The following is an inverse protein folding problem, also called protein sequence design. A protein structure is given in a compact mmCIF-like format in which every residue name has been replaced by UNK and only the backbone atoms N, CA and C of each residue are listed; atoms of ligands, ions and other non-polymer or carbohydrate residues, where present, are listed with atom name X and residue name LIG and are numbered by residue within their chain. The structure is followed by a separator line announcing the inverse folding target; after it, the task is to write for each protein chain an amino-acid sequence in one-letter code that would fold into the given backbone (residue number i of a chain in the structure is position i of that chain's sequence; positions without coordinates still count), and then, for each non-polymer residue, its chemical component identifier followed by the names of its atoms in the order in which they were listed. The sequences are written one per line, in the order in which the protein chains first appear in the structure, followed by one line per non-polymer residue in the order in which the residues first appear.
data_IF_624982020165
#
_entry.id   IF_624982020165
#
_cell.length_a   1.000
_cell.length_b   1.000
_cell.length_c   1.000
_cell.angle_alpha   90.00
_cell.angle_beta   90.00
_cell.angle_gamma   90.00
#
_symmetry.space_group_name_H-M   'P 1'
#
loop_
_entity.id
_entity.type
_entity.pdbx_description
1 polymer ?
#
# COMPACT_ATOMS: atom_id res chain seq x y z
N UNK A 1 -27.54 6.42 31.57
CA UNK A 1 -26.13 6.09 30.81
C UNK A 1 -25.86 6.78 30.17
N UNK A 2 -24.30 7.25 30.11
CA UNK A 2 -23.96 7.78 28.45
C UNK A 2 -23.01 7.06 27.90
N UNK A 3 -23.13 6.01 26.77
CA UNK A 3 -21.81 5.50 26.04
C UNK A 3 -21.54 6.58 24.74
N UNK A 4 -20.03 6.22 24.83
CA UNK A 4 -19.21 7.28 23.61
C UNK A 4 -18.49 6.27 23.05
N UNK A 5 -18.98 6.50 21.63
CA UNK A 5 -18.02 5.45 20.42
C UNK A 5 -18.17 6.04 19.70
N UNK A 6 -16.82 6.99 19.33
CA UNK A 6 -16.58 7.49 18.53
C UNK A 6 -15.55 7.28 17.45
N UNK A 7 -14.79 6.12 17.92
CA UNK A 7 -13.78 5.92 16.92
C UNK A 7 -12.56 6.28 17.33
N UNK A 8 -11.89 6.10 16.39
CA UNK A 8 -9.99 7.12 16.26
C UNK A 8 -10.02 7.24 14.66
N UNK A 9 -9.03 8.28 14.55
CA UNK A 9 -8.40 8.84 13.70
C UNK A 9 -7.10 8.52 13.33
N UNK A 10 -6.70 8.60 12.28
CA UNK A 10 -5.10 8.19 11.60
C UNK A 10 -3.90 9.32 12.62
N UNK A 11 -2.93 8.38 12.81
CA UNK A 11 -1.94 9.48 13.82
C UNK A 11 -0.60 9.64 12.96
N UNK A 12 -0.22 10.85 12.35
CA UNK A 12 1.05 10.73 11.56
C UNK A 12 1.92 11.58 12.50
N UNK A 13 1.92 11.06 13.70
CA UNK A 13 3.54 11.43 14.85
C UNK A 13 3.94 12.79 15.03
N UNK A 14 2.64 13.47 14.98
CA UNK A 14 3.39 15.00 14.52
C UNK A 14 3.34 15.68 13.54
N UNK A 15 3.19 14.66 12.30
CA UNK A 15 3.47 14.73 11.00
C UNK A 15 2.43 15.60 10.35
N UNK A 16 1.69 16.40 10.43
CA UNK A 16 0.24 16.75 10.10
C UNK A 16 0.30 16.62 8.09
N UNK A 17 1.25 17.35 7.40
CA UNK A 17 1.45 17.76 6.03
C UNK A 17 2.13 16.19 5.00
N UNK A 18 2.34 15.24 6.02
CA UNK A 18 2.45 13.86 5.34
C UNK A 18 0.75 13.56 4.81
N UNK A 19 -0.02 13.77 5.27
CA UNK A 19 -1.69 13.33 4.86
C UNK A 19 -1.96 13.31 3.26
N UNK A 20 -0.90 14.47 2.59
CA UNK A 20 -1.37 14.67 1.26
C UNK A 20 -0.26 13.61 0.50
N UNK A 21 0.34 12.98 1.51
CA UNK A 21 1.73 12.19 0.60
C UNK A 21 1.18 10.82 0.43
N UNK A 22 0.65 10.62 1.85
CA UNK A 22 0.41 9.18 2.44
C UNK A 22 -0.65 9.14 3.17
N UNK A 23 -2.00 9.09 1.98
CA UNK A 23 -3.27 8.71 2.72
C UNK A 23 -3.62 8.02 3.26
N UNK A 24 -4.13 8.34 4.23
CA UNK A 24 -4.75 7.02 5.15
C UNK A 24 -5.95 6.10 5.01
N UNK A 25 -5.71 5.09 5.00
CA UNK A 25 -7.04 3.93 4.88
C UNK A 25 -8.24 3.41 6.16
N UNK A 26 -8.83 4.14 6.27
CA UNK A 26 -10.45 4.63 7.61
C UNK A 26 -11.18 4.30 6.78
N UNK A 27 -11.60 4.92 5.72
CA UNK A 27 -13.12 5.36 5.42
C UNK A 27 -13.65 4.30 4.20
N UNK A 28 -14.28 4.36 3.20
CA UNK A 28 -14.67 3.43 1.98
C UNK A 28 -13.99 4.35 0.80
N UNK A 29 -14.18 5.95 1.04
CA UNK A 29 -14.00 6.17 0.15
C UNK A 29 -12.63 6.73 0.51
N UNK A 30 -11.80 6.73 1.00
CA UNK A 30 -9.97 6.16 1.65
C UNK A 30 -9.55 4.42 0.14
N UNK A 31 -10.18 3.96 0.53
CA UNK A 31 -10.00 2.53 0.11
C UNK A 31 -10.54 3.04 -1.36
N UNK A 32 -11.81 3.87 -2.05
CA UNK A 32 -11.68 3.73 -3.71
C UNK A 32 -10.85 4.42 -4.14
N UNK A 33 -10.09 5.89 -3.04
CA UNK A 33 -8.91 6.50 -3.71
C UNK A 33 -7.95 6.29 -3.95
N UNK A 34 -7.62 5.26 -2.97
CA UNK A 34 -6.25 4.42 -3.30
C UNK A 34 -6.03 3.58 -4.05
N UNK A 35 -7.60 2.63 -4.37
CA UNK A 35 -7.69 1.85 -6.02
C UNK A 35 -7.56 2.36 -6.81
N UNK A 36 -8.01 3.81 -6.90
CA UNK A 36 -8.24 4.38 -8.53
C UNK A 36 -6.68 4.63 -8.60
N UNK A 37 -5.46 5.39 -7.79
CA UNK A 37 -4.39 5.64 -7.91
C UNK A 37 -3.62 4.87 -7.90
N UNK A 38 -3.72 3.80 -7.70
CA UNK A 38 -2.80 2.30 -8.05
C UNK A 38 -3.24 2.05 -9.63
N UNK A 39 -4.21 2.02 -9.82
CA UNK A 39 -4.62 1.70 -11.55
C UNK A 39 -4.37 2.76 -12.06
N UNK A 40 -4.30 4.10 -11.87
CA UNK A 40 -3.78 4.83 -12.71
C UNK A 40 -2.55 5.46 -12.48
N UNK A 41 -1.61 4.90 -11.44
CA UNK A 41 -0.15 4.79 -11.55
C UNK A 41 0.52 3.79 -12.72
N UNK A 42 -0.30 2.78 -12.62
CA UNK A 42 0.35 1.79 -13.80
C UNK A 42 0.03 2.60 -15.12
N UNK A 43 -1.76 3.40 -15.50
CA UNK A 43 -1.43 3.34 -16.72
C UNK A 43 -0.80 5.35 -17.06
N UNK A 44 -0.11 5.71 -15.58
CA UNK A 44 0.83 6.59 -16.12
C UNK A 44 2.37 6.17 -16.39
N UNK A 45 2.85 4.62 -15.87
CA UNK A 45 3.86 4.06 -16.20
C UNK A 45 3.94 3.44 -17.58
N UNK A 46 2.78 3.05 -18.24
CA UNK A 46 2.63 3.08 -19.64
C UNK A 46 3.09 3.95 -20.28
N UNK A 47 2.61 5.09 -20.07
CA UNK A 47 2.69 6.16 -21.25
C UNK A 47 4.03 7.07 -20.70
N UNK A 48 5.02 6.75 -19.91
CA UNK A 48 6.05 6.69 -19.53
C UNK A 48 6.98 6.21 -20.56
N UNK A 49 8.29 7.48 -20.81
CA UNK A 49 9.54 6.59 -21.85
C UNK A 49 10.56 6.10 -21.32
N UNK A 50 10.69 7.19 -20.19
CA UNK A 50 11.70 6.52 -19.14
C UNK A 50 11.92 5.36 -18.13
N UNK A 51 12.91 4.58 -18.83
CA UNK A 51 12.94 3.03 -17.73
C UNK A 51 12.76 3.62 -16.32
N UNK A 52 13.59 4.43 -15.94
CA UNK A 52 13.75 5.29 -14.50
C UNK A 52 12.65 5.63 -14.05
N UNK A 53 12.01 6.50 -14.44
CA UNK A 53 10.37 6.89 -13.95
C UNK A 53 9.48 6.23 -13.93
N UNK A 54 9.36 4.92 -15.14
CA UNK A 54 8.43 3.99 -15.07
C UNK A 54 8.32 3.19 -13.55
N UNK A 55 9.64 2.78 -13.25
CA UNK A 55 10.30 1.93 -11.95
C UNK A 55 10.07 2.58 -10.80
N UNK A 56 9.81 4.85 -10.94
CA UNK A 56 9.02 5.00 -10.01
C UNK A 56 7.63 4.69 -9.55
N UNK A 57 7.01 5.13 -11.00
CA UNK A 57 4.98 5.03 -10.94
C UNK A 57 5.12 3.17 -10.54
N UNK A 58 5.94 2.27 -11.05
CA UNK A 58 5.74 0.77 -10.11
C UNK A 58 5.96 0.53 -8.89
N UNK A 59 6.59 1.66 -8.41
CA UNK A 59 7.03 1.53 -6.70
C UNK A 59 5.55 2.17 -5.62
N UNK A 60 5.48 1.29 -5.34
CA UNK A 60 4.01 1.43 -3.90
C UNK A 60 5.13 1.29 -2.38
N UNK A 61 4.64 2.42 -1.53
CA UNK A 61 5.56 2.83 -0.23
C UNK A 61 3.65 2.21 0.44
N UNK A 62 3.63 1.18 1.55
CA UNK A 62 3.01 1.11 2.63
C UNK A 62 3.63 1.65 3.70
N UNK A 63 3.13 2.25 4.70
CA UNK A 63 3.56 2.61 6.26
C UNK A 63 2.48 1.72 7.37
N UNK A 64 3.41 0.99 8.30
CA UNK A 64 3.22 0.15 8.56
C UNK A 64 2.97 -1.21 8.80
N UNK A 65 3.60 -2.16 9.36
CA UNK A 65 3.10 -3.33 9.08
C UNK A 65 2.30 -4.10 9.94
N UNK A 66 1.44 -3.58 10.54
CA UNK A 66 0.27 -3.83 11.70
C UNK A 66 -0.17 -4.77 10.50
N UNK A 67 -1.66 -5.34 10.73
CA UNK A 67 -2.86 -6.23 9.97
C UNK A 67 -3.28 -5.23 8.57
N UNK A 68 -3.57 -3.80 8.69
CA UNK A 68 -3.69 -3.42 7.79
C UNK A 68 -3.00 -3.01 6.80
N UNK A 69 -1.66 -2.67 7.03
CA UNK A 69 -0.71 -2.38 6.05
C UNK A 69 0.03 -4.01 5.55
N UNK A 70 -0.26 -4.90 5.72
CA UNK A 70 0.28 -6.02 5.30
C UNK A 70 -1.06 -6.22 4.26
N UNK A 71 -2.04 -6.57 4.77
CA UNK A 71 -3.15 -6.70 3.94
C UNK A 71 -3.45 -5.77 2.76
N UNK A 72 -3.14 -4.55 2.58
CA UNK A 72 -3.42 -3.71 1.79
C UNK A 72 -1.51 -4.00 1.01
N UNK A 73 -0.61 -3.97 1.25
CA UNK A 73 0.71 -4.49 0.58
C UNK A 73 0.31 -5.71 -0.25
N UNK A 74 -0.38 -6.78 0.26
CA UNK A 74 -0.91 -7.94 -0.49
C UNK A 74 -1.98 -8.07 -1.22
N UNK A 75 -2.89 -6.92 -1.19
CA UNK A 75 -4.14 -6.71 -2.32
C UNK A 75 -3.25 -6.16 -3.63
N UNK A 76 -2.28 -4.71 -3.22
CA UNK A 76 -1.50 -4.55 -4.56
C UNK A 76 -0.30 -5.72 -4.88
N UNK A 77 0.04 -6.11 -4.41
CA UNK A 77 0.86 -7.36 -4.82
C UNK A 77 -0.31 -8.20 -6.01
N UNK A 78 -1.34 -8.28 -5.61
CA UNK A 78 -1.90 -9.34 -6.44
C UNK A 78 -3.15 -8.60 -7.43
N UNK A 79 -3.09 -7.04 -7.39
CA UNK A 79 -3.35 -6.43 -8.38
C UNK A 79 -2.13 -6.69 -9.67
N UNK A 80 -1.30 -6.72 -9.09
CA UNK A 80 -0.27 -6.31 -10.21
C UNK A 80 0.15 -7.45 -11.02
N UNK A 81 0.22 -8.78 -9.76
CA UNK A 81 0.32 -9.92 -10.60
C UNK A 81 -0.10 -10.94 -11.48
N UNK A 82 -1.58 -10.37 -10.74
CA UNK A 82 -2.97 -11.41 -11.50
C UNK A 82 -3.81 -10.76 -11.84
N UNK A 83 -4.39 -9.17 -11.68
CA UNK A 83 -5.23 -8.48 -12.14
C UNK A 83 -4.83 -7.87 -13.19
N UNK A 84 -3.74 -6.82 -13.50
CA UNK A 84 -3.25 -6.60 -14.53
C UNK A 84 -2.66 -7.48 -15.46
N UNK A 85 -1.82 -8.38 -14.81
CA UNK A 85 -0.83 -8.81 -15.74
C UNK A 85 -1.40 -9.42 -17.25
N UNK A 86 -0.59 -8.98 -18.30
CA UNK A 86 -0.53 -8.90 -20.05
C UNK A 86 -1.81 -8.05 -20.06
N UNK A 87 -1.91 -6.91 -19.01
CA UNK A 87 -3.02 -5.24 -19.87
C UNK A 87 -2.58 -4.22 -20.20
N UNK A 88 -0.97 -4.43 -20.33
CA UNK A 88 -0.28 -3.60 -20.79
C UNK A 88 0.88 -3.69 -21.96
N UNK A 89 0.84 -2.78 -22.73
CA UNK A 89 1.82 -3.01 -23.75
C UNK A 89 3.19 -2.98 -23.70
N UNK A 90 4.03 -1.95 -22.92
CA UNK A 90 4.79 -1.32 -23.23
C UNK A 90 5.77 -1.82 -21.42
N UNK A 91 4.87 -1.62 -20.27
CA UNK A 91 5.12 -2.09 -19.29
C UNK A 91 4.89 -3.50 -18.69
N UNK A 92 5.65 -4.36 -18.04
CA UNK A 92 5.25 -5.46 -17.26
C UNK A 92 4.49 -5.40 -15.59
N UNK A 93 3.43 -5.43 -15.48
CA UNK A 93 2.82 -4.68 -14.20
C UNK A 93 3.45 -5.89 -12.67
N UNK A 94 4.16 -6.88 -13.14
CA UNK A 94 4.44 -8.12 -12.50
C UNK A 94 5.89 -7.12 -11.79
N UNK A 95 6.58 -6.50 -12.21
CA UNK A 95 7.52 -5.77 -12.01
C UNK A 95 7.56 -4.39 -10.55
N UNK A 96 6.29 -4.70 -10.43
CA UNK A 96 5.54 -3.85 -9.28
C UNK A 96 6.20 -3.85 -8.07
N UNK A 97 6.48 -3.32 -7.37
CA UNK A 97 7.39 -3.24 -5.53
C UNK A 97 6.44 -2.53 -5.05
N UNK A 98 6.24 -3.39 -3.91
CA UNK A 98 5.51 -3.21 -3.12
C UNK A 98 6.67 -2.67 -1.92
N UNK A 99 6.73 -1.75 -1.00
CA UNK A 99 7.72 -1.62 0.01
C UNK A 99 6.44 -1.27 1.24
N UNK A 100 6.81 -2.23 2.13
CA UNK A 100 5.98 -2.14 3.58
C UNK A 100 7.18 -1.55 4.92
N UNK A 101 6.83 -0.17 5.29
CA UNK A 101 7.79 -0.07 6.09
C UNK A 101 7.25 -0.53 7.34
N UNK A 102 8.06 -1.39 8.36
CA UNK A 102 7.80 -1.18 9.28
C UNK A 102 8.28 -0.58 10.82
N UNK A 103 8.37 0.33 11.50
CA UNK A 103 8.99 0.79 12.25
C UNK A 103 9.52 -0.18 13.94
N UNK A 104 8.19 -1.12 13.75
CA UNK A 104 8.93 -2.18 15.12
C UNK A 104 10.08 -3.34 14.45
N UNK A 105 10.86 -4.11 15.56
CA UNK A 105 11.51 -5.13 15.00
C UNK A 105 10.89 -6.28 14.10
N UNK A 106 9.38 -6.63 14.04
CA UNK A 106 9.33 -7.47 13.02
C UNK A 106 7.36 -6.76 12.58
N UNK A 107 6.79 -7.22 11.50
CA UNK A 107 5.83 -6.87 11.18
C UNK A 107 4.64 -7.96 11.89
N UNK A 108 3.31 -7.24 11.75
CA UNK A 108 2.17 -8.33 12.67
C UNK A 108 2.74 -8.34 14.30
N UNK A 109 3.43 -7.58 14.58
CA UNK A 109 3.98 -7.83 15.91
C UNK A 109 3.07 -8.75 17.18
N UNK A 110 1.59 -8.69 17.16
CA UNK A 110 0.55 -9.13 17.74
C UNK A 110 0.73 -10.80 17.73
N UNK A 111 1.19 -11.10 16.62
CA UNK A 111 1.51 -12.32 16.04
C UNK A 111 2.66 -13.52 16.47
N UNK A 112 2.17 -14.34 17.02
CA UNK A 112 3.69 -14.95 17.19
C UNK A 112 4.34 -14.54 16.28
N UNK A 113 6.05 -15.22 16.56
CA UNK A 113 7.26 -14.50 16.02
C UNK A 113 7.08 -15.70 14.38
N UNK A 114 7.10 -16.74 14.68
CA UNK A 114 6.74 -17.70 13.22
C UNK A 114 5.52 -17.14 12.43
N UNK A 115 4.82 -17.07 12.35
CA UNK A 115 3.70 -16.48 11.63
C UNK A 115 4.14 -15.21 11.34
N UNK A 116 4.76 -14.33 12.14
CA UNK A 116 5.47 -12.71 11.28
C UNK A 116 6.23 -13.43 10.25
N UNK A 117 7.33 -14.00 10.63
CA UNK A 117 8.28 -14.13 10.11
C UNK A 117 7.90 -14.81 8.58
N UNK A 118 6.61 -15.78 8.49
CA UNK A 118 5.93 -16.28 7.26
C UNK A 118 5.58 -15.31 6.69
N UNK A 119 4.94 -13.74 7.15
CA UNK A 119 4.34 -12.98 6.87
C UNK A 119 5.76 -12.01 6.04
N UNK A 120 6.55 -12.17 6.31
CA UNK A 120 7.88 -11.28 5.65
C UNK A 120 8.58 -11.84 4.76
N UNK A 121 8.46 -12.89 4.04
CA UNK A 121 8.82 -13.95 3.12
C UNK A 121 8.23 -13.34 1.82
#
# INVERSE_FOLDING_TARGET
YLIVAVGVRPHYFGNADWETYAPSLKTIEDATRIRRRVLLDFEAAERESDPERVQEWLTFVVVGGGPTGVELAGAIGEIANHTLRGNFRRIDPTQARVLLIEGAERVLPTYPPDLSARAAE
#
